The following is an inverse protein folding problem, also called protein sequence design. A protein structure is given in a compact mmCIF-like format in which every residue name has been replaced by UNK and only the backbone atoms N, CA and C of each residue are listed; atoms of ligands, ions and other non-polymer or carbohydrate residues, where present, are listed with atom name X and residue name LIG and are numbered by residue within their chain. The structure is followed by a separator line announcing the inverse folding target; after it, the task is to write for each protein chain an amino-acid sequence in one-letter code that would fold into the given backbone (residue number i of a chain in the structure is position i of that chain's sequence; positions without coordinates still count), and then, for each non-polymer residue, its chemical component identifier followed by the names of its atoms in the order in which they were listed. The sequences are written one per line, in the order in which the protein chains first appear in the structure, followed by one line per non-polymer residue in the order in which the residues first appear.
data_IF_611454376588
#
_entry.id   IF_611454376588
#
_cell.length_a   1.000
_cell.length_b   1.000
_cell.length_c   1.000
_cell.angle_alpha   90.00
_cell.angle_beta   90.00
_cell.angle_gamma   90.00
#
_symmetry.space_group_name_H-M   'P 1'
#
loop_
_entity.id
_entity.type
_entity.pdbx_description
1 polymer ?
#
# COMPACT_ATOMS: atom_id res chain seq x y z
N UNK A 1 25.50 -20.25 -23.48
CA UNK A 1 25.08 -19.08 -23.86
C UNK A 1 23.76 -19.55 -24.34
N UNK A 2 23.08 -20.23 -25.33
CA UNK A 2 21.92 -20.33 -25.93
C UNK A 2 20.70 -20.33 -24.39
N UNK A 3 20.94 -21.62 -23.57
CA UNK A 3 20.46 -21.50 -22.05
C UNK A 3 20.00 -20.16 -21.61
N UNK A 4 21.05 -19.18 -21.38
CA UNK A 4 20.72 -17.87 -20.87
C UNK A 4 19.69 -17.15 -21.57
N UNK A 5 19.96 -17.16 -22.67
CA UNK A 5 19.13 -16.41 -24.27
C UNK A 5 17.69 -16.84 -23.43
N UNK A 6 17.22 -18.26 -23.69
CA UNK A 6 16.12 -18.94 -23.57
C UNK A 6 15.62 -18.48 -22.19
N UNK A 7 16.27 -18.65 -21.00
CA UNK A 7 15.98 -18.16 -19.06
C UNK A 7 15.33 -17.03 -19.77
N UNK A 8 16.40 -15.61 -20.50
CA UNK A 8 16.27 -14.19 -20.57
C UNK A 8 14.59 -14.40 -21.33
N UNK A 9 14.35 -14.87 -22.58
CA UNK A 9 13.06 -15.10 -23.01
C UNK A 9 11.81 -15.15 -22.43
N UNK A 10 11.93 -16.51 -21.25
CA UNK A 10 11.23 -16.54 -20.37
C UNK A 10 11.16 -15.64 -19.42
N UNK A 11 11.76 -15.34 -19.01
CA UNK A 11 11.48 -13.99 -17.97
C UNK A 11 10.75 -13.40 -18.52
N UNK A 12 10.84 -12.67 -19.53
CA UNK A 12 10.16 -11.42 -20.10
C UNK A 12 9.23 -11.66 -20.91
N UNK A 13 8.96 -12.85 -21.05
CA UNK A 13 7.28 -13.52 -21.82
C UNK A 13 6.26 -13.75 -20.13
N UNK A 14 6.85 -14.41 -19.38
CA UNK A 14 6.24 -14.52 -18.42
C UNK A 14 6.12 -12.79 -17.68
N UNK A 15 6.94 -12.36 -17.33
CA UNK A 15 6.82 -10.47 -16.91
C UNK A 15 5.78 -10.32 -17.61
N UNK A 16 5.88 -10.43 -18.70
CA UNK A 16 4.44 -9.89 -20.15
C UNK A 16 3.48 -10.69 -19.71
N UNK A 17 3.37 -11.65 -19.69
CA UNK A 17 2.04 -12.18 -19.08
C UNK A 17 1.48 -11.75 -17.64
N UNK A 18 2.49 -12.07 -16.58
CA UNK A 18 1.74 -11.16 -15.67
C UNK A 18 1.62 -9.89 -15.62
N UNK A 19 2.06 -8.90 -16.36
CA UNK A 19 1.58 -7.28 -16.59
C UNK A 19 0.43 -7.67 -17.38
N UNK A 20 -0.14 -8.09 -18.14
CA UNK A 20 -1.33 -8.47 -19.07
C UNK A 20 -2.51 -8.91 -18.07
N UNK A 21 -2.22 -9.72 -17.39
CA UNK A 21 -3.13 -10.60 -15.91
C UNK A 21 -3.29 -9.48 -15.30
N UNK A 22 -2.35 -8.68 -14.72
CA UNK A 22 -2.98 -7.49 -13.89
C UNK A 22 -3.55 -6.30 -14.57
N UNK A 23 -3.26 -6.25 -15.65
CA UNK A 23 -4.18 -4.95 -16.35
C UNK A 23 -5.14 -5.29 -17.06
N UNK A 24 -5.52 -6.51 -17.52
CA UNK A 24 -7.30 -7.00 -17.72
C UNK A 24 -7.93 -7.16 -16.13
N UNK A 25 -7.54 -7.49 -15.43
CA UNK A 25 -7.71 -7.63 -13.48
C UNK A 25 -8.45 -6.23 -13.46
N UNK A 26 -7.05 -5.52 -13.21
CA UNK A 26 -7.49 -4.15 -12.96
C UNK A 26 -8.78 -3.02 -13.82
N UNK A 27 -8.71 -3.90 -15.08
CA UNK A 27 -9.75 -3.22 -16.40
C UNK A 27 -11.10 -4.32 -15.70
N UNK A 28 -11.29 -5.19 -15.38
CA UNK A 28 -12.34 -5.84 -14.87
C UNK A 28 -13.16 -5.10 -13.39
N UNK A 29 -11.83 -4.88 -12.83
CA UNK A 29 -12.53 -4.20 -11.56
C UNK A 29 -13.17 -2.54 -11.86
N UNK A 30 -12.22 -1.79 -12.61
CA UNK A 30 -12.62 -0.77 -13.21
C UNK A 30 -14.03 -0.67 -13.49
N UNK A 31 -13.96 -1.29 -14.29
CA UNK A 31 -15.63 -2.02 -15.25
C UNK A 31 -16.79 -2.27 -13.91
N UNK A 32 -16.06 -3.47 -13.03
CA UNK A 32 -16.99 -3.51 -12.26
C UNK A 32 -17.66 -2.20 -11.16
N UNK A 33 -16.45 -1.17 -10.97
CA UNK A 33 -16.95 -0.49 -10.27
C UNK A 33 -17.72 0.79 -10.80
N UNK A 34 -18.32 1.09 -12.22
CA UNK A 34 -19.00 1.24 -12.83
C UNK A 34 -20.30 1.06 -12.87
N UNK A 35 -20.40 -0.37 -13.34
CA UNK A 35 -21.72 -0.89 -13.31
C UNK A 35 -22.51 -1.05 -11.95
N UNK A 36 -21.58 -1.13 -10.63
CA UNK A 36 -22.08 -1.31 -9.49
C UNK A 36 -21.67 -0.66 -8.13
N UNK A 37 -21.45 1.15 -8.65
CA UNK A 37 -20.40 1.90 -7.46
C UNK A 37 -21.12 1.84 -6.43
N UNK A 38 -22.84 1.58 -6.19
CA UNK A 38 -22.80 1.65 -4.41
C UNK A 38 -22.53 0.49 -3.52
N UNK A 39 -22.32 -0.57 -4.67
CA UNK A 39 -21.72 -2.05 -3.70
C UNK A 39 -20.26 -2.05 -3.60
N UNK A 40 -19.89 -1.64 -4.83
CA UNK A 40 -18.77 -1.17 -4.75
C UNK A 40 -17.45 -0.48 -3.87
N UNK A 41 -18.80 0.56 -3.14
CA UNK A 41 -18.13 1.64 -2.40
C UNK A 41 -18.10 1.01 -1.12
N UNK A 42 -19.57 0.13 -0.76
CA UNK A 42 -19.99 -0.73 0.27
C UNK A 42 -18.73 -1.69 0.82
N UNK A 43 -17.96 -2.52 -0.25
CA UNK A 43 -17.07 -3.25 -0.32
C UNK A 43 -15.63 -2.69 -0.04
N UNK A 44 -15.67 -1.19 -0.77
CA UNK A 44 -14.49 -0.43 0.13
C UNK A 44 -14.76 -0.46 1.66
N UNK A 45 -15.59 0.44 1.94
CA UNK A 45 -15.98 0.62 3.58
C UNK A 45 -15.63 -0.63 4.47
N UNK A 46 -15.78 -2.02 3.21
CA UNK A 46 -15.77 -3.28 4.57
C UNK A 46 -14.38 -3.78 4.74
N UNK A 47 -13.64 -3.18 3.39
CA UNK A 47 -12.27 -3.75 3.14
C UNK A 47 -11.63 -2.75 3.81
N UNK A 48 -11.89 -1.31 3.99
CA UNK A 48 -11.38 -1.00 4.74
C UNK A 48 -11.23 -1.46 6.58
N UNK A 49 -11.96 -1.46 6.81
CA UNK A 49 -12.13 -2.25 8.22
C UNK A 49 -11.59 -3.12 8.56
N UNK A 50 -11.63 -3.84 7.69
CA UNK A 50 -10.31 -5.33 7.88
C UNK A 50 -9.13 -4.84 7.91
N UNK A 51 -8.65 -4.06 6.81
CA UNK A 51 -7.38 -3.46 7.01
C UNK A 51 -7.07 -2.51 8.30
N UNK A 52 -7.49 -2.16 8.72
CA UNK A 52 -7.52 -1.14 10.33
C UNK A 52 -7.65 -2.57 11.01
N UNK A 53 -8.18 -3.21 11.60
CA UNK A 53 -8.56 -4.43 12.28
C UNK A 53 -6.93 -5.24 12.35
N UNK A 54 -6.57 -5.59 11.01
CA UNK A 54 -5.34 -6.58 10.50
C UNK A 54 -3.80 -5.56 10.79
N UNK A 55 -3.88 -4.20 10.20
CA UNK A 55 -2.87 -3.39 11.23
C UNK A 55 -2.91 -3.27 13.14
N UNK A 56 -4.01 -3.44 13.44
CA UNK A 56 -3.94 -3.07 14.52
C UNK A 56 -3.72 -5.23 15.23
N UNK A 57 -3.96 -5.81 14.93
CA UNK A 57 -3.56 -7.36 15.42
C UNK A 57 -1.30 -7.62 14.46
N UNK A 58 -1.15 -6.60 13.70
CA UNK A 58 0.00 -6.49 13.47
C UNK A 58 0.54 -5.82 14.63
N UNK A 59 0.32 -5.04 15.01
CA UNK A 59 1.31 -4.01 16.30
C UNK A 59 0.90 -4.86 17.31
N UNK A 60 -0.64 -5.61 17.87
CA UNK A 60 -0.26 -5.91 19.01
C UNK A 60 0.12 -7.62 18.92
N UNK A 61 -0.20 -8.15 18.03
CA UNK A 61 0.72 -9.83 18.20
C UNK A 61 2.13 -9.87 17.53
N UNK A 62 2.70 -8.97 16.84
CA UNK A 62 3.96 -9.05 16.38
C UNK A 62 5.18 -8.06 17.00
N UNK A 63 4.41 -7.50 18.03
CA UNK A 63 5.20 -6.26 18.58
C UNK A 63 5.83 -5.34 17.70
N UNK A 64 5.32 -4.90 16.38
CA UNK A 64 5.44 -3.97 15.54
C UNK A 64 5.17 -2.66 15.93
N UNK A 65 6.71 -1.40 15.87
CA UNK A 65 6.09 -0.44 16.34
C UNK A 65 5.52 0.39 15.30
N UNK A 66 4.44 1.39 16.54
CA UNK A 66 2.86 1.96 15.93
C UNK A 66 3.55 2.90 15.03
N UNK A 67 5.12 4.04 15.33
CA UNK A 67 5.46 4.41 14.34
C UNK A 67 5.63 4.18 13.14
N UNK A 68 6.01 3.38 12.33
CA UNK A 68 6.11 3.21 10.76
C UNK A 68 4.16 2.78 10.65
N UNK A 69 3.40 2.64 10.94
CA UNK A 69 2.22 2.44 10.45
C UNK A 69 1.14 3.62 10.61
N UNK A 70 1.73 4.72 11.51
CA UNK A 70 0.78 5.95 12.35
C UNK A 70 0.54 6.75 10.87
N UNK A 71 1.13 6.67 9.87
CA UNK A 71 0.70 7.50 8.51
C UNK A 71 -0.23 6.90 7.81
N UNK A 72 0.09 5.20 7.85
CA UNK A 72 -0.98 5.00 7.28
C UNK A 72 -2.77 4.49 7.41
N UNK A 73 -2.74 4.57 9.28
CA UNK A 73 -3.57 4.57 10.00
C UNK A 73 -4.48 6.15 9.61
N UNK A 74 -3.83 7.50 9.81
CA UNK A 74 -4.09 8.21 9.24
C UNK A 74 -4.64 8.10 7.82
N UNK A 75 -4.14 7.84 6.65
CA UNK A 75 -4.61 7.72 5.59
C UNK A 75 -5.85 7.37 5.26
N UNK A 76 -5.90 5.92 6.28
CA UNK A 76 -6.97 5.10 6.28
C UNK A 76 -7.99 5.86 6.67
N UNK A 77 -7.94 6.93 7.81
CA UNK A 77 -9.35 7.58 8.27
C UNK A 77 -9.84 8.72 6.91
N UNK A 78 -8.60 9.22 6.48
CA UNK A 78 -8.85 9.58 4.91
C UNK A 78 -9.84 9.14 4.05
N UNK A 79 -9.38 7.78 3.76
CA UNK A 79 -10.05 6.69 2.82
C UNK A 79 -10.91 6.72 3.12
N UNK A 80 -11.55 6.90 4.59
CA UNK A 80 -13.06 6.21 5.18
C UNK A 80 -13.76 7.91 4.72
N UNK A 81 -13.33 8.97 5.01
CA UNK A 81 -14.16 9.79 5.09
C UNK A 81 -14.71 10.60 3.16
N UNK A 82 -13.46 9.75 2.39
CA UNK A 82 -13.59 10.05 0.99
C UNK A 82 -14.40 8.74 0.55
N UNK A 83 -14.45 7.81 0.69
CA UNK A 83 -15.61 6.20 0.72
C UNK A 83 -16.88 6.62 0.74
N UNK A 84 -17.11 7.47 2.31
CA UNK A 84 -18.03 7.87 2.88
C UNK A 84 -19.26 9.03 1.84
N UNK A 85 -18.43 9.42 0.90
CA UNK A 85 -19.20 10.53 -0.14
C UNK A 85 -20.48 9.97 -0.97
N UNK A 86 -21.44 10.68 -0.90
CA UNK A 86 -22.51 10.15 -1.98
C UNK A 86 -22.21 10.27 -3.02
N UNK A 87 -21.20 11.20 -3.63
CA UNK A 87 -20.72 11.42 -4.47
C UNK A 87 -19.66 10.73 -5.28
N UNK A 88 -19.46 9.41 -4.69
CA UNK A 88 -17.86 8.84 -5.04
C UNK A 88 -18.33 7.79 -5.90
N UNK A 89 -17.79 7.46 -6.99
CA UNK A 89 -16.58 7.76 -7.07
C UNK A 89 -16.00 9.25 -8.09
N UNK A 90 -17.21 10.04 -8.23
CA UNK A 90 -17.24 11.18 -9.12
C UNK A 90 -17.25 12.76 -8.44
N UNK A 91 -16.83 12.47 -7.20
CA UNK A 91 -16.55 13.43 -6.06
C UNK A 91 -15.31 13.88 -6.37
N UNK A 92 -15.06 14.80 -7.91
CA UNK A 92 -14.01 15.49 -8.07
C UNK A 92 -13.45 16.51 -7.28
N UNK A 93 -11.99 16.37 -6.58
CA UNK A 93 -11.67 17.54 -5.58
C UNK A 93 -11.72 18.83 -6.33
N UNK A 94 -13.06 19.69 -6.37
CA UNK A 94 -13.64 20.66 -6.58
C UNK A 94 -12.69 22.13 -6.02
N UNK A 95 -11.91 21.98 -4.95
CA UNK A 95 -11.28 22.67 -3.80
C UNK A 95 -9.59 22.04 -4.15
N UNK A 96 -9.06 23.32 -4.39
CA UNK A 96 -7.48 23.06 -4.31
C UNK A 96 -6.99 22.47 -2.56
N UNK A 97 -7.50 22.90 -2.07
CA UNK A 97 -7.42 22.00 -0.94
C UNK A 97 -7.79 20.62 -0.40
N UNK A 98 -8.80 19.93 -1.03
CA UNK A 98 -9.37 18.73 -1.36
C UNK A 98 -8.48 18.29 -2.70
N UNK A 99 -7.67 18.87 -3.48
CA UNK A 99 -6.69 17.98 -4.15
C UNK A 99 -5.43 17.67 -3.37
N UNK A 100 -4.72 18.52 -2.92
CA UNK A 100 -3.99 18.35 -2.00
C UNK A 100 -3.92 17.58 -0.41
N UNK A 101 -4.69 17.24 -0.24
CA UNK A 101 -5.00 16.42 0.69
C UNK A 101 -5.56 15.04 0.13
N UNK A 102 -5.94 14.62 -0.88
CA UNK A 102 -6.43 13.76 -1.89
C UNK A 102 -4.78 13.13 -2.37
N UNK A 103 -4.28 14.15 -2.64
CA UNK A 103 -2.56 14.03 -3.25
C UNK A 103 -1.77 12.79 -2.36
N UNK A 104 -2.09 13.59 -0.62
CA UNK A 104 -1.22 12.99 0.29
C UNK A 104 -2.55 11.99 0.96
N UNK A 105 -3.35 11.66 0.73
CA UNK A 105 -3.66 10.76 1.20
C UNK A 105 -3.38 9.54 0.22
N UNK A 106 -3.75 9.59 -0.98
CA UNK A 106 -2.94 8.70 -2.00
C UNK A 106 -1.72 8.37 -2.11
N UNK A 107 -0.95 8.98 -1.88
CA UNK A 107 0.33 9.05 -2.80
C UNK A 107 1.53 9.13 -1.65
N UNK A 108 1.40 9.93 -0.57
CA UNK A 108 2.05 10.52 0.27
C UNK A 108 2.25 10.20 1.44
N UNK A 109 1.02 9.78 2.13
CA UNK A 109 1.09 8.71 3.57
C UNK A 109 1.26 7.22 3.13
N UNK A 110 0.66 6.61 2.08
CA UNK A 110 1.05 4.97 1.78
C UNK A 110 2.66 5.58 1.32
N UNK A 111 3.00 6.22 1.07
CA UNK A 111 4.88 6.39 0.74
C UNK A 111 5.47 6.64 2.06
N UNK A 112 5.43 7.42 2.30
CA UNK A 112 6.07 7.96 4.40
C UNK A 112 6.10 6.30 4.77
N UNK A 113 4.72 5.71 4.92
CA UNK A 113 4.65 4.62 5.95
C UNK A 113 5.35 3.57 5.11
N UNK A 114 5.36 3.22 3.51
CA UNK A 114 6.38 2.28 3.22
C UNK A 114 7.92 2.95 3.33
N UNK A 115 8.33 3.68 3.50
CA UNK A 115 9.58 4.00 3.73
C UNK A 115 9.80 3.74 4.45
N UNK A 116 9.47 4.51 6.04
CA UNK A 116 9.50 4.25 7.09
C UNK A 116 9.42 2.67 7.77
N UNK A 117 8.44 1.83 6.93
CA UNK A 117 8.27 0.31 7.15
C UNK A 117 9.66 -0.62 6.97
N UNK A 118 10.30 -0.03 5.98
CA UNK A 118 11.08 -0.79 4.65
C UNK A 118 12.67 -0.29 5.79
N UNK A 119 13.02 1.01 5.66
CA UNK A 119 13.73 1.44 6.69
C UNK A 119 13.72 0.62 8.28
N UNK A 120 12.59 0.75 8.98
CA UNK A 120 12.75 -0.05 9.87
C UNK A 120 13.22 -1.61 10.14
N UNK A 121 12.59 -2.13 9.08
CA UNK A 121 12.90 -3.50 8.33
C UNK A 121 14.37 -3.71 8.17
N UNK A 122 14.91 -2.93 7.53
CA UNK A 122 16.56 -2.92 7.18
C UNK A 122 17.40 -2.85 8.68
N UNK A 123 16.99 -1.44 9.27
CA UNK A 123 17.41 -1.59 10.95
C UNK A 123 17.43 -2.45 11.73
N UNK A 124 16.42 -3.38 11.58
CA UNK A 124 15.75 -4.28 12.88
C UNK A 124 16.75 -5.27 12.17
N UNK A 125 16.35 -5.90 10.98
CA UNK A 125 17.61 -7.19 10.25
C UNK A 125 18.85 -6.53 10.68
N UNK A 126 19.02 -5.98 10.34
CA UNK A 126 20.79 -5.57 11.27
C UNK A 126 21.20 -5.42 12.70
N UNK A 127 20.38 -5.21 13.34
CA UNK A 127 20.83 -5.38 14.75
C UNK A 127 20.36 -6.87 15.22
N UNK A 128 19.25 -7.82 14.52
CA UNK A 128 19.45 -9.12 14.55
C UNK A 128 20.52 -10.08 14.02
N UNK A 129 21.05 -9.38 12.95
CA UNK A 129 21.92 -9.99 12.15
C UNK A 129 23.56 -9.98 12.96
N UNK A 130 23.69 -8.25 13.84
CA UNK A 130 24.89 -8.29 14.90
C UNK A 130 24.63 -9.24 15.90
N UNK A 131 23.53 -8.99 16.83
CA UNK A 131 23.23 -9.60 17.71
C UNK A 131 23.51 -11.42 17.08
N UNK A 132 23.55 -12.23 16.54
CA UNK A 132 23.46 -13.05 15.97
C UNK A 132 25.19 -13.83 15.72
N UNK A 133 25.92 -12.32 15.10
CA UNK A 133 27.15 -12.69 14.87
C UNK A 133 27.94 -12.69 15.99
N UNK A 134 27.23 -11.58 17.03
CA UNK A 134 28.06 -11.82 18.34
C UNK A 134 27.97 -12.60 19.08
N UNK A 135 26.68 -13.60 19.30
CA UNK A 135 26.72 -14.29 19.99
C UNK A 135 27.27 -15.98 19.66
N UNK A 136 27.08 -16.23 18.41
CA UNK A 136 28.38 -17.44 17.87
C UNK A 136 29.61 -16.52 18.00
N UNK A 137 30.40 -16.08 17.67
CA UNK A 137 32.14 -15.41 17.49
C UNK A 137 32.40 -15.11 18.96
N UNK A 138 31.37 -14.66 20.09
CA UNK A 138 31.75 -14.68 21.16
C UNK A 138 32.48 -15.74 21.99
N UNK A 139 33.87 -15.73 22.01
CA UNK A 139 34.84 -16.61 22.90
C UNK A 139 34.64 -16.18 24.16
N UNK A 140 34.28 -17.05 25.12
CA UNK A 140 34.23 -16.49 26.89
C UNK A 140 35.62 -16.34 26.55
N UNK A 141 36.34 -15.04 26.74
CA UNK A 141 37.28 -15.06 27.07
C UNK A 141 37.39 -15.31 28.88
N UNK A 142 38.51 -15.95 29.45
CA UNK A 142 38.49 -16.34 30.72
C UNK A 142 39.06 -14.64 31.43
N UNK A 143 38.18 -14.22 32.19
CA UNK A 143 38.55 -13.02 33.09
C UNK A 143 37.66 -12.02 32.67
N UNK A 144 36.36 -11.86 33.32
CA UNK A 144 34.97 -11.26 33.55
C UNK A 144 35.43 -9.35 33.66
N UNK A 145 36.28 -9.14 33.04
CA UNK A 145 36.73 -7.86 33.07
C UNK A 145 36.60 -6.91 31.84
N UNK A 146 36.19 -7.68 30.52
CA UNK A 146 36.06 -6.58 28.99
C UNK A 146 34.81 -6.85 28.94
N UNK A 147 33.62 -7.32 29.84
CA UNK A 147 32.30 -7.58 29.24
C UNK A 147 31.28 -6.53 29.61
N UNK A 148 31.57 -5.09 29.98
CA UNK A 148 31.16 -4.04 30.51
C UNK A 148 30.73 -3.28 29.41
N UNK A 149 32.02 -3.07 27.98
CA UNK A 149 31.60 -2.36 26.73
C UNK A 149 31.17 -3.00 25.51
N UNK A 150 30.37 -4.45 25.81
CA UNK A 150 29.90 -5.05 24.55
C UNK A 150 28.28 -4.88 25.12
N UNK A 151 27.94 -4.76 23.93
CA UNK A 151 26.07 -4.29 23.87
C UNK A 151 25.86 -5.70 24.78
N UNK A 152 24.26 -5.37 25.12
CA UNK A 152 23.57 -6.51 25.52
C UNK A 152 23.54 -7.16 24.92
N UNK A 153 23.82 -8.88 25.65
CA UNK A 153 23.25 -9.81 25.44
C UNK A 153 21.46 -9.76 25.05
N UNK A 154 21.00 -9.41 25.34
CA UNK A 154 19.73 -9.34 25.36
C UNK A 154 19.22 -9.16 23.91
N UNK A 155 18.27 -10.02 23.66
CA UNK A 155 17.92 -10.07 22.26
C UNK A 155 17.23 -8.89 22.00
N UNK A 156 17.03 -8.19 20.98
CA UNK A 156 16.52 -7.29 20.38
C UNK A 156 15.27 -7.06 20.69
N UNK A 157 14.53 -5.80 21.19
CA UNK A 157 13.41 -6.09 21.99
C UNK A 157 12.21 -6.18 20.79
N UNK A 158 12.64 -5.89 19.56
CA UNK A 158 11.54 -5.89 18.62
C UNK A 158 11.78 -7.40 17.41
N UNK A 159 10.71 -8.12 17.23
CA UNK A 159 10.83 -9.42 16.45
C UNK A 159 11.25 -9.29 15.51
N UNK A 160 11.63 -10.25 14.73
CA UNK A 160 12.38 -9.99 13.17
C UNK A 160 11.25 -10.76 12.00
N UNK A 161 11.02 -9.67 11.40
CA UNK A 161 10.42 -9.94 9.84
C UNK A 161 10.74 -10.87 8.90
N UNK A 162 10.23 -11.28 7.98
CA UNK A 162 10.76 -12.27 7.10
C UNK A 162 10.47 -10.82 5.98
N UNK A 163 11.19 -10.85 4.88
CA UNK A 163 11.01 -10.25 3.76
C UNK A 163 9.68 -10.16 3.07
N UNK A 164 9.06 -11.74 3.12
CA UNK A 164 7.79 -12.11 2.78
C UNK A 164 6.62 -11.41 3.88
N UNK A 165 6.71 -11.58 4.69
CA UNK A 165 5.75 -10.54 5.87
C UNK A 165 5.55 -8.73 5.50
N UNK A 166 6.76 -8.26 5.48
CA UNK A 166 7.03 -7.50 5.19
C UNK A 166 6.73 -7.01 3.77
N UNK A 167 6.60 -7.51 2.44
CA UNK A 167 5.82 -7.16 1.77
C UNK A 167 4.55 -7.76 1.57
N UNK A 168 4.01 -8.48 2.37
CA UNK A 168 2.69 -8.71 2.78
C UNK A 168 2.00 -7.71 3.56
N UNK A 169 2.39 -7.04 4.27
CA UNK A 169 2.01 -5.90 5.44
C UNK A 169 2.17 -4.54 4.26
N UNK A 170 2.99 -4.09 3.40
CA UNK A 170 3.34 -3.35 2.85
C UNK A 170 1.63 -3.24 1.53
N UNK A 171 1.65 -4.55 0.70
CA UNK A 171 0.50 -4.64 -0.25
C UNK A 171 -0.24 -4.45 0.27
N UNK A 172 -0.82 -5.56 1.33
CA UNK A 172 -2.42 -5.51 2.03
C UNK A 172 -2.67 -4.41 3.11
N UNK A 173 -1.73 -3.51 3.88
CA UNK A 173 -2.30 -2.60 4.74
C UNK A 173 -2.08 -1.50 4.09
N UNK A 174 -0.67 -0.95 2.74
CA UNK A 174 -0.07 -0.10 3.21
C UNK A 174 -1.16 0.55 1.63
N UNK A 175 -0.73 -0.49 0.86
CA UNK A 175 -1.39 -0.32 -1.20
C UNK A 175 -2.57 -0.29 -1.33
N UNK A 176 -2.94 -1.00 -0.86
CA UNK A 176 -4.54 -1.76 -1.35
C UNK A 176 -5.53 -1.20 -1.51
N UNK A 177 -6.03 -0.24 -0.29
CA UNK A 177 -7.18 0.80 -0.43
C UNK A 177 -6.53 2.12 -1.37
N UNK A 178 -5.28 2.74 -1.09
CA UNK A 178 -5.18 3.87 -2.09
C UNK A 178 -5.78 3.16 -3.62
N UNK A 179 -4.75 2.15 -3.95
CA UNK A 179 -4.84 1.34 -5.43
C UNK A 179 -6.79 1.57 -5.82
N UNK A 180 -7.08 0.69 -4.52
CA UNK A 180 -8.79 0.89 -4.90
C UNK A 180 -9.28 2.46 -5.55
N UNK A 181 -8.87 3.39 -4.28
CA UNK A 181 -9.45 4.41 -4.59
C UNK A 181 -8.80 4.95 -5.78
N UNK A 182 -7.43 4.75 -6.62
CA UNK A 182 -7.19 5.31 -7.78
C UNK A 182 -7.78 4.69 -8.81
N UNK A 183 -8.03 3.38 -8.84
CA UNK A 183 -9.13 2.41 -9.94
C UNK A 183 -10.38 3.06 -10.09
N UNK A 184 -11.08 3.57 -8.85
CA UNK A 184 -12.32 4.22 -8.90
C UNK A 184 -12.54 5.44 -9.73
N UNK A 185 -11.38 6.26 -9.46
CA UNK A 185 -11.13 7.74 -9.69
C UNK A 185 -10.62 7.81 -11.71
N UNK A 186 -9.72 7.05 -11.82
CA UNK A 186 -9.55 6.77 -13.07
C UNK A 186 -10.62 6.34 -13.92
N UNK A 187 -11.39 5.12 -13.31
CA UNK A 187 -12.98 5.12 -14.30
C UNK A 187 -14.21 6.25 -14.40
N UNK A 188 -13.95 6.59 -13.32
CA UNK A 188 -14.77 8.18 -12.92
C UNK A 188 -14.37 9.43 -13.86
N UNK A 189 -13.04 8.88 -14.13
CA UNK A 189 -12.53 10.72 -15.12
C UNK A 189 -12.70 10.38 -16.29
N UNK A 190 -12.74 9.09 -16.64
CA UNK A 190 -12.69 8.69 -18.23
C UNK A 190 -14.64 8.57 -18.97
N UNK A 191 -14.95 8.66 -17.99
CA UNK A 191 -16.39 8.73 -18.03
C UNK A 191 -17.20 10.16 -18.11
N UNK A 192 -16.69 11.35 -17.12
CA UNK A 192 -16.76 12.51 -16.97
C UNK A 192 -16.34 13.22 -18.29
N UNK A 193 -15.54 12.83 -18.80
CA UNK A 193 -15.61 13.23 -20.36
C UNK A 193 -16.03 12.45 -21.45
N UNK A 194 -16.69 11.28 -20.99
CA UNK A 194 -17.51 11.38 -22.39
C UNK A 194 -19.06 11.51 -22.18
N UNK A 195 -19.98 11.59 -21.03
CA UNK A 195 -20.95 12.29 -20.64
C UNK A 195 -20.69 13.98 -21.38
N UNK A 196 -19.55 14.87 -21.24
CA UNK A 196 -19.84 16.08 -21.54
C UNK A 196 -20.34 16.79 -23.35
N UNK A 197 -19.81 15.34 -24.19
CA UNK A 197 -20.22 15.78 -25.80
C UNK A 197 -21.81 15.38 -26.45
N UNK A 198 -22.52 15.24 -25.51
CA UNK A 198 -23.69 14.62 -25.45
C UNK A 198 -24.48 15.53 -25.21
N UNK A 199 -24.13 16.70 -24.23
CA UNK A 199 -25.46 17.81 -23.99
C UNK A 199 -25.34 18.96 -24.85
N UNK A 200 -24.38 19.39 -25.10
CA UNK A 200 -23.95 20.06 -26.70
C UNK A 200 -24.96 20.50 -27.39
N UNK A 201 -25.77 19.46 -28.43
CA UNK A 201 -26.18 19.30 -29.64
C UNK A 201 -27.85 19.15 -29.41
N UNK A 202 -28.55 19.83 -28.27
CA UNK A 202 -30.03 19.96 -28.11
C UNK A 202 -30.12 21.25 -27.39
N UNK A 203 -29.13 22.04 -27.35
CA UNK A 203 -29.55 23.62 -26.91
C UNK A 203 -29.94 24.66 -28.74
N UNK A 204 -29.65 23.80 -29.61
CA UNK A 204 -29.82 24.77 -31.10
C UNK A 204 -31.05 23.81 -31.62
N UNK A 205 -32.03 23.43 -31.53
CA UNK A 205 -33.20 23.05 -32.41
C UNK A 205 -34.43 23.35 -31.97
N UNK A 206 -34.42 25.23 -31.06
CA UNK A 206 -35.46 25.57 -30.23
C UNK A 206 -35.61 26.87 -30.59
N UNK A 207 -35.25 27.01 -31.87
CA UNK A 207 -35.89 28.57 -32.33
C UNK A 207 -36.03 28.37 -33.93
N UNK A 208 -37.57 28.13 -33.82
CA UNK A 208 -38.79 28.74 -34.64
C UNK A 208 -39.66 29.40 -34.02
#
# INVERSE_FOLDING_TARGET
MMLNLLTAIFVVAAGAGLLACLTLGLLSLSQYIEFHASKARRIGLRSLGVIVVVEGLVVFLDDVPLTPLLPALIAASLHYSALRDPFWPYSAASSSLGLCTSIASLVLLPLTSHIWLVRYHTLSQHAWQTHRYDTLHRHRLPGGRLDWDVASTEPPATREMTNLQVCAVLVVCVWSIPVYRLLGRVAAAEWGCSGGMVAGQSRMSGVQ
#
